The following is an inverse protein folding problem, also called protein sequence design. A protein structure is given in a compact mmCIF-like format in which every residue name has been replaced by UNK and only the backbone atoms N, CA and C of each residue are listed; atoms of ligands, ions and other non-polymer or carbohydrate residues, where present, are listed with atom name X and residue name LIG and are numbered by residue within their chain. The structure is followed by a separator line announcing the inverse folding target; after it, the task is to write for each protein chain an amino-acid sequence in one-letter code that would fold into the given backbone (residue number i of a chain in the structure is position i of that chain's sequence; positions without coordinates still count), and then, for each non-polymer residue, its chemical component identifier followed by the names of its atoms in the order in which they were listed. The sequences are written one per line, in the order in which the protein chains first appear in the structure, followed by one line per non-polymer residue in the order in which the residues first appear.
data_IF_347002879867
#
_entry.id   IF_347002879867
#
_cell.length_a   1.000
_cell.length_b   1.000
_cell.length_c   1.000
_cell.angle_alpha   90.00
_cell.angle_beta   90.00
_cell.angle_gamma   90.00
#
_symmetry.space_group_name_H-M   'P 1'
#
loop_
_entity.id
_entity.type
_entity.pdbx_description
1 polymer ?
#
# COMPACT_ATOMS: atom_id res chain seq x y z
N UNK A 1 -36.81 3.35 34.35
CA UNK A 1 -35.93 2.95 33.19
C UNK A 1 -34.97 3.95 33.22
N UNK A 2 -34.12 3.87 33.77
CA UNK A 2 -32.78 4.95 34.07
C UNK A 2 -31.86 4.84 33.09
N UNK A 3 -32.04 5.24 31.61
CA UNK A 3 -30.74 5.13 30.61
C UNK A 3 -29.88 5.55 31.12
N UNK A 4 -28.65 4.88 31.57
CA UNK A 4 -26.92 4.75 31.88
C UNK A 4 -26.35 5.52 31.06
N UNK A 5 -25.86 7.08 31.80
CA UNK A 5 -25.33 7.72 31.08
C UNK A 5 -24.02 7.40 30.40
N UNK A 6 -23.15 6.76 30.94
CA UNK A 6 -21.83 5.95 30.71
C UNK A 6 -22.20 5.34 29.58
N UNK A 7 -23.20 4.95 29.17
CA UNK A 7 -23.41 4.07 27.98
C UNK A 7 -23.24 5.30 26.51
N UNK A 8 -24.26 6.81 27.16
CA UNK A 8 -23.96 7.29 26.09
C UNK A 8 -22.65 8.22 25.74
N UNK A 9 -21.95 8.55 26.96
CA UNK A 9 -20.89 9.52 26.61
C UNK A 9 -19.79 8.27 25.95
N UNK A 10 -19.58 6.49 25.90
CA UNK A 10 -19.17 6.10 25.08
C UNK A 10 -19.32 5.97 23.94
N UNK A 11 -20.25 6.15 23.20
CA UNK A 11 -20.60 6.51 21.91
C UNK A 11 -20.54 7.32 21.51
N UNK A 12 -20.75 8.37 21.94
CA UNK A 12 -20.36 10.21 21.46
C UNK A 12 -18.68 9.88 21.76
N UNK A 13 -17.97 9.36 22.17
CA UNK A 13 -16.39 9.49 22.40
C UNK A 13 -15.84 8.79 20.80
N UNK A 14 -16.55 7.51 20.88
CA UNK A 14 -16.33 6.62 19.20
C UNK A 14 -16.69 7.47 18.15
N UNK A 15 -17.76 8.00 18.19
CA UNK A 15 -18.25 9.17 17.06
C UNK A 15 -17.56 10.26 16.48
N UNK A 16 -16.80 10.65 17.62
CA UNK A 16 -15.94 12.09 17.12
C UNK A 16 -14.57 11.27 16.83
N UNK A 17 -13.94 10.11 17.30
CA UNK A 17 -12.77 9.78 17.08
C UNK A 17 -12.62 9.24 15.54
N UNK A 18 -13.66 8.77 14.84
CA UNK A 18 -13.71 8.30 12.94
C UNK A 18 -13.78 9.56 12.26
N UNK A 19 -13.89 10.71 12.70
CA UNK A 19 -13.74 11.85 11.85
C UNK A 19 -12.27 12.20 12.07
N UNK A 20 -11.75 13.04 12.62
CA UNK A 20 -10.47 13.04 13.54
C UNK A 20 -9.54 12.24 12.73
N UNK A 21 -9.83 10.90 12.88
CA UNK A 21 -8.64 9.99 12.23
C UNK A 21 -8.75 10.64 10.66
N UNK A 22 -9.80 10.44 10.00
CA UNK A 22 -9.79 10.65 8.63
C UNK A 22 -9.34 12.01 8.24
N UNK A 23 -9.43 13.38 8.66
CA UNK A 23 -8.96 14.29 8.79
C UNK A 23 -7.39 14.00 9.03
N UNK A 24 -7.07 13.92 10.03
CA UNK A 24 -5.79 13.69 10.41
C UNK A 24 -4.93 13.18 9.61
N UNK A 25 -5.57 11.91 9.19
CA UNK A 25 -5.00 10.82 7.38
C UNK A 25 -5.29 11.81 6.26
N UNK A 26 -6.37 12.58 6.05
CA UNK A 26 -6.06 13.47 5.22
C UNK A 26 -4.93 14.69 5.02
N UNK A 27 -4.54 15.22 6.52
CA UNK A 27 -3.97 16.37 7.03
C UNK A 27 -2.67 15.76 6.75
N UNK A 28 -2.40 14.76 6.90
CA UNK A 28 -0.89 13.83 7.42
C UNK A 28 -0.25 13.65 5.63
N UNK A 29 -0.95 12.73 5.23
CA UNK A 29 -0.96 12.94 3.60
C UNK A 29 -0.91 14.67 2.77
N UNK A 30 -1.83 15.12 2.88
CA UNK A 30 -1.32 16.31 2.66
C UNK A 30 -0.26 16.95 3.00
N UNK A 31 0.38 17.07 4.20
CA UNK A 31 1.10 17.55 5.00
C UNK A 31 3.01 16.91 4.29
N UNK A 32 2.70 15.67 4.87
CA UNK A 32 3.74 15.01 4.03
C UNK A 32 4.23 15.30 2.62
N UNK A 33 3.03 15.54 1.46
CA UNK A 33 3.18 15.96 0.70
C UNK A 33 3.43 17.57 -0.13
N UNK A 34 3.35 18.07 0.98
CA UNK A 34 3.07 19.86 1.18
C UNK A 34 5.13 19.71 2.08
N UNK A 35 5.64 19.04 2.57
CA UNK A 35 6.89 19.11 2.98
C UNK A 35 7.71 18.52 2.03
N UNK A 36 7.32 17.55 0.70
CA UNK A 36 8.08 16.63 0.00
C UNK A 36 8.19 18.10 -1.18
N UNK A 37 6.99 18.97 -1.84
CA UNK A 37 7.06 20.39 -2.92
C UNK A 37 8.27 20.97 -1.95
N UNK A 38 8.62 21.23 -0.74
CA UNK A 38 9.25 22.72 -0.40
C UNK A 38 10.94 22.15 -0.27
N UNK A 39 11.20 20.55 -0.35
CA UNK A 39 12.17 19.91 -0.16
C UNK A 39 12.75 19.90 -1.20
N UNK A 40 11.77 20.03 -2.60
CA UNK A 40 12.43 20.01 -3.88
C UNK A 40 12.34 21.30 -4.44
N UNK A 41 11.95 22.31 -4.41
CA UNK A 41 12.17 23.67 -4.50
C UNK A 41 13.70 24.14 -3.24
N UNK A 42 14.21 23.77 -2.63
CA UNK A 42 15.04 24.18 -1.91
C UNK A 42 16.17 23.82 -2.19
N UNK A 43 16.53 22.63 -2.81
CA UNK A 43 17.50 21.87 -2.73
C UNK A 43 18.80 22.76 -5.01
N UNK A 44 18.06 23.59 -4.82
CA UNK A 44 19.10 24.21 -5.92
C UNK A 44 20.60 24.67 -4.97
N UNK A 45 21.46 23.50 -5.85
CA UNK A 45 22.88 23.97 -5.39
C UNK A 45 23.45 23.69 -6.46
N UNK A 46 24.67 24.34 -6.81
CA UNK A 46 25.32 24.19 -8.51
C UNK A 46 25.90 23.05 -8.39
N UNK A 47 26.07 22.47 -9.57
CA UNK A 47 27.17 21.46 -9.60
C UNK A 47 28.78 22.12 -9.39
N UNK A 48 29.47 21.48 -8.73
CA UNK A 48 31.14 21.74 -8.89
C UNK A 48 31.15 20.46 -10.02
N UNK A 49 31.61 20.75 -10.89
CA UNK A 49 32.09 19.63 -11.29
C UNK A 49 33.99 19.68 -11.28
N UNK A 50 35.04 18.88 -11.21
CA UNK A 50 36.09 19.11 -11.11
C UNK A 50 36.74 17.68 -10.56
N UNK A 51 37.82 17.54 -11.74
CA UNK A 51 38.72 16.43 -11.70
C UNK A 51 38.13 14.68 -11.32
N UNK A 52 39.31 14.06 -12.30
CA UNK A 52 40.82 14.07 -12.89
C UNK A 52 40.79 12.61 -13.22
N UNK A 53 41.35 12.28 -14.89
CA UNK A 53 41.96 11.29 -15.17
C UNK A 53 43.36 11.08 -14.15
N UNK A 54 43.13 9.32 -13.83
CA UNK A 54 44.75 8.62 -13.88
C UNK A 54 44.23 7.12 -13.84
N UNK A 55 45.08 6.34 -14.76
CA UNK A 55 45.32 4.72 -14.81
C UNK A 55 46.15 4.68 -14.40
N UNK A 56 46.67 3.04 -14.69
CA UNK A 56 46.20 1.77 -14.45
C UNK A 56 47.08 0.82 -13.41
N UNK A 57 46.55 -0.20 -13.03
CA UNK A 57 47.38 -1.19 -12.44
C UNK A 57 46.50 -2.85 -12.62
N UNK A 58 47.64 -3.40 -13.31
CA UNK A 58 47.13 -5.07 -13.93
C UNK A 58 47.19 -6.15 -12.70
N UNK A 59 46.66 -7.40 -12.54
CA UNK A 59 46.78 -8.27 -12.44
C UNK A 59 46.27 -9.37 -12.30
N UNK A 60 46.63 -10.81 -13.04
CA UNK A 60 46.35 -11.80 -13.59
C UNK A 60 45.64 -12.89 -12.60
N UNK A 61 44.71 -13.40 -12.99
CA UNK A 61 44.56 -15.22 -13.36
C UNK A 61 44.05 -16.13 -11.80
N UNK A 62 42.77 -16.16 -12.16
CA UNK A 62 41.94 -18.05 -12.29
C UNK A 62 42.36 -18.41 -10.50
N UNK A 63 41.46 -20.16 -10.71
CA UNK A 63 40.52 -20.01 -11.77
C UNK A 63 39.47 -20.78 -11.00
N UNK A 64 38.38 -21.58 -12.17
CA UNK A 64 37.17 -22.46 -11.91
C UNK A 64 37.13 -23.54 -11.36
N UNK A 65 36.38 -23.95 -10.65
CA UNK A 65 36.17 -25.11 -10.09
C UNK A 65 34.65 -25.70 -10.54
N UNK A 66 34.61 -26.29 -11.39
CA UNK A 66 33.60 -27.78 -11.74
C UNK A 66 33.54 -28.13 -10.38
N UNK A 67 32.05 -28.93 -9.95
CA UNK A 67 31.86 -30.13 -9.41
C UNK A 67 30.26 -30.38 -10.06
N UNK A 68 30.12 -31.50 -10.53
CA UNK A 68 29.23 -32.12 -11.16
C UNK A 68 28.14 -33.08 -10.57
N UNK A 69 26.88 -33.40 -10.66
CA UNK A 69 25.95 -34.30 -10.45
C UNK A 69 25.90 -35.04 -8.87
N UNK A 70 24.43 -35.58 -8.45
CA UNK A 70 23.49 -36.45 -9.14
C UNK A 70 22.65 -36.51 -8.03
N UNK A 71 20.73 -36.63 -8.57
CA UNK A 71 19.98 -36.47 -7.70
C UNK A 71 19.40 -37.86 -6.22
N UNK A 72 18.83 -37.80 -5.42
CA UNK A 72 18.31 -39.16 -4.60
C UNK A 72 16.84 -38.35 -4.38
N UNK A 73 15.44 -39.21 -4.91
CA UNK A 73 14.48 -39.33 -4.57
C UNK A 73 13.17 -38.56 -3.77
N UNK A 74 11.82 -39.67 -4.13
CA UNK A 74 10.61 -38.51 -4.07
C UNK A 74 10.16 -38.66 -2.73
N UNK A 75 9.83 -37.94 -1.32
CA UNK A 75 9.15 -37.93 -0.23
C UNK A 75 7.50 -38.33 -0.78
N UNK A 76 7.04 -39.06 -0.60
CA UNK A 76 5.77 -39.87 -0.32
C UNK A 76 5.21 -39.35 0.94
N UNK A 77 4.76 -38.38 1.26
CA UNK A 77 3.84 -38.11 2.44
C UNK A 77 2.31 -38.04 2.02
N UNK A 78 1.57 -38.89 2.38
CA UNK A 78 0.21 -38.97 2.22
C UNK A 78 0.15 -38.54 3.63
N UNK A 79 -0.62 -37.15 4.33
CA UNK A 79 -1.54 -37.00 4.85
C UNK A 79 -2.53 -36.34 4.54
N UNK A 80 -3.56 -36.65 4.37
CA UNK A 80 -4.91 -36.31 4.15
C UNK A 80 -5.22 -35.06 5.24
N UNK A 81 -5.00 -33.66 3.99
CA UNK A 81 -6.45 -32.57 4.55
C UNK A 81 -7.27 -32.58 3.52
N UNK A 82 -8.10 -33.04 4.09
CA UNK A 82 -9.51 -32.30 4.17
C UNK A 82 -9.33 -30.60 4.25
N UNK A 83 -8.83 -29.84 3.04
CA UNK A 83 -9.13 -28.76 3.14
C UNK A 83 -10.58 -28.60 2.51
N UNK A 84 -11.26 -28.06 3.76
CA UNK A 84 -12.26 -27.46 2.77
C UNK A 84 -11.35 -25.93 2.50
N UNK A 85 -11.53 -26.22 0.91
CA UNK A 85 -11.25 -24.89 0.30
C UNK A 85 -12.19 -23.74 0.61
N UNK A 86 -12.01 -22.48 1.76
CA UNK A 86 -12.89 -21.54 1.38
C UNK A 86 -12.74 -20.84 0.05
N UNK A 87 -14.41 -21.51 -0.87
CA UNK A 87 -14.12 -20.81 -2.11
C UNK A 87 -14.84 -19.47 -1.63
N UNK A 88 -13.85 -18.41 -0.85
CA UNK A 88 -14.56 -16.92 -0.89
C UNK A 88 -13.63 -16.32 -2.04
N UNK A 89 -14.64 -16.34 -3.12
CA UNK A 89 -14.39 -15.56 -4.29
C UNK A 89 -13.06 -14.39 -4.00
N UNK A 90 -11.58 -14.65 -4.71
CA UNK A 90 -10.72 -13.58 -4.63
C UNK A 90 -10.82 -12.25 -3.98
N UNK A 91 -10.98 -11.43 -3.39
CA UNK A 91 -10.86 -10.25 -3.42
C UNK A 91 -10.44 -9.58 -5.05
N UNK A 92 -9.42 -10.33 -4.98
CA UNK A 92 -9.36 -10.09 -6.84
C UNK A 92 -10.04 -9.44 -7.76
N UNK A 93 -11.56 -9.79 -7.87
CA UNK A 93 -12.34 -9.33 -8.51
C UNK A 93 -12.81 -7.78 -8.47
N UNK A 94 -12.58 -7.18 -7.52
CA UNK A 94 -13.62 -5.88 -7.20
C UNK A 94 -12.83 -5.04 -7.87
N UNK A 95 -11.54 -4.80 -8.09
CA UNK A 95 -10.50 -3.95 -8.27
C UNK A 95 -10.40 -3.78 -10.16
N UNK A 96 -10.59 -4.64 -10.66
CA UNK A 96 -10.64 -5.11 -11.66
C UNK A 96 -11.65 -3.96 -12.86
N UNK A 97 -13.07 -4.03 -12.01
CA UNK A 97 -14.09 -3.45 -13.05
C UNK A 97 -13.68 -1.97 -13.71
N UNK A 98 -14.55 -2.25 -14.44
CA UNK A 98 -14.21 -1.06 -15.71
C UNK A 98 -14.78 0.31 -14.97
N UNK A 99 -15.10 0.19 -14.30
CA UNK A 99 -15.72 1.39 -13.28
C UNK A 99 -15.80 1.48 -11.79
N UNK A 100 -15.62 2.26 -11.17
CA UNK A 100 -16.23 2.28 -9.94
C UNK A 100 -17.18 2.00 -8.99
N UNK A 101 -18.19 2.50 -9.91
CA UNK A 101 -19.59 1.81 -9.54
C UNK A 101 -19.59 0.07 -10.00
N UNK A 102 -19.51 0.12 -10.95
CA UNK A 102 -19.18 -1.27 -11.12
C UNK A 102 -18.65 -1.93 -10.12
N UNK A 103 -17.62 -2.21 -10.02
CA UNK A 103 -16.65 -2.67 -9.17
C UNK A 103 -17.24 -2.24 -7.34
N UNK A 104 -18.12 -1.43 -7.19
CA UNK A 104 -18.90 -1.09 -5.84
C UNK A 104 -19.84 -2.39 -6.19
N UNK A 105 -20.68 -2.03 -6.61
CA UNK A 105 -22.01 -3.27 -6.85
C UNK A 105 -21.79 -4.63 -6.67
N UNK A 106 -20.51 -4.70 -7.05
CA UNK A 106 -20.19 -6.38 -7.57
C UNK A 106 -19.58 -6.52 -6.09
N UNK A 107 -18.93 -5.27 -5.23
CA UNK A 107 -18.54 -5.73 -3.55
C UNK A 107 -19.91 -5.91 -2.94
N UNK A 108 -20.68 -5.50 -3.43
CA UNK A 108 -21.90 -5.39 -2.65
C UNK A 108 -22.51 -6.66 -2.88
N UNK A 109 -22.96 -7.05 -4.11
CA UNK A 109 -23.73 -8.56 -4.45
C UNK A 109 -22.85 -9.52 -3.77
N UNK A 110 -21.76 -9.22 -3.79
CA UNK A 110 -20.50 -11.17 -3.42
C UNK A 110 -20.83 -10.49 -2.13
N UNK A 111 -20.44 -9.50 -0.95
CA UNK A 111 -20.48 -9.60 0.17
C UNK A 111 -21.49 -9.02 1.49
N UNK A 112 -22.17 -8.05 0.52
CA UNK A 112 -23.23 -7.66 1.32
C UNK A 112 -23.20 -6.25 2.14
N UNK A 113 -23.83 -5.35 1.45
CA UNK A 113 -23.63 -3.36 2.29
C UNK A 113 -22.86 -3.56 3.49
N UNK A 114 -23.41 -4.04 4.41
CA UNK A 114 -22.81 -4.40 5.81
C UNK A 114 -21.34 -4.81 6.17
N UNK A 115 -20.94 -5.67 5.45
CA UNK A 115 -19.57 -5.70 4.85
C UNK A 115 -18.36 -4.97 4.80
N UNK A 116 -17.25 -4.84 6.45
CA UNK A 116 -16.04 -4.25 6.31
C UNK A 116 -15.35 -3.39 4.88
N UNK A 117 -15.48 -5.30 3.87
CA UNK A 117 -14.62 -4.55 2.61
C UNK A 117 -15.22 -3.63 1.71
N UNK A 118 -16.40 -3.80 1.52
CA UNK A 118 -17.24 -3.13 0.71
C UNK A 118 -17.17 -1.19 1.33
N UNK A 119 -17.48 -1.10 3.07
CA UNK A 119 -17.45 0.43 3.00
C UNK A 119 -15.96 0.92 2.93
N UNK A 120 -14.74 -0.11 2.95
CA UNK A 120 -13.71 0.27 3.19
C UNK A 120 -13.30 0.34 1.53
N UNK A 121 -13.65 -0.38 0.07
CA UNK A 121 -13.73 0.17 -1.18
C UNK A 121 -14.41 1.30 -1.71
N UNK A 122 -15.56 1.39 -0.63
CA UNK A 122 -16.08 2.62 -0.72
C UNK A 122 -15.37 4.04 -0.49
N UNK A 123 -14.67 3.82 0.66
CA UNK A 123 -13.91 5.50 1.30
C UNK A 123 -12.83 5.02 0.43
N UNK A 124 -11.77 4.19 -0.16
CA UNK A 124 -10.64 4.15 -1.04
C UNK A 124 -11.39 4.88 -2.31
N UNK A 125 -12.39 4.38 -3.25
CA UNK A 125 -12.55 4.56 -4.59
C UNK A 125 -13.19 6.22 -4.05
N UNK A 126 -14.03 6.41 -3.23
CA UNK A 126 -14.27 7.71 -2.51
C UNK A 126 -13.15 8.84 -3.19
N UNK A 127 -12.57 8.40 -2.44
CA UNK A 127 -10.65 9.17 -2.00
C UNK A 127 -10.60 9.01 -2.85
N UNK A 128 -10.16 8.66 -4.33
CA UNK A 128 -9.58 8.29 -5.66
C UNK A 128 -11.00 9.47 -6.57
N UNK A 129 -12.05 9.19 -5.98
CA UNK A 129 -12.86 10.13 -6.91
C UNK A 129 -13.22 11.28 -7.05
N UNK A 130 -12.93 11.66 -5.39
CA UNK A 130 -13.33 13.18 -4.78
C UNK A 130 -12.37 14.22 -3.86
N UNK A 131 -11.35 13.35 -4.18
CA UNK A 131 -10.07 14.01 -3.74
C UNK A 131 -9.51 14.86 -4.49
N UNK A 132 -9.50 16.39 -3.72
CA UNK A 132 -8.68 17.18 -3.80
C UNK A 132 -7.36 17.11 -5.04
N UNK A 133 -6.85 15.69 -5.58
CA UNK A 133 -6.55 15.86 -6.63
C UNK A 133 -7.87 16.32 -7.30
N UNK A 134 -7.56 17.60 -7.88
CA UNK A 134 -8.29 18.11 -9.09
C UNK A 134 -8.02 17.41 -10.06
N UNK A 135 -7.71 16.40 -10.79
CA UNK A 135 -7.09 15.78 -11.84
C UNK A 135 -6.98 16.94 -12.82
N UNK A 136 -7.65 17.66 -13.14
CA UNK A 136 -7.75 19.29 -14.05
C UNK A 136 -7.15 20.35 -12.93
N UNK A 137 -6.58 20.09 -12.23
CA UNK A 137 -5.57 21.03 -11.31
C UNK A 137 -3.92 20.77 -11.29
N UNK A 138 -4.08 19.17 -11.50
CA UNK A 138 -2.44 18.85 -11.76
C UNK A 138 -2.28 19.06 -13.73
N UNK A 139 -3.29 19.41 -14.60
CA UNK A 139 -3.18 20.11 -16.03
C UNK A 139 -3.36 21.58 -15.97
N UNK A 140 -3.60 22.23 -15.22
CA UNK A 140 -3.49 23.56 -15.08
C UNK A 140 -2.34 24.14 -14.73
N UNK A 141 -1.33 23.51 -13.78
CA UNK A 141 0.17 24.08 -14.05
C UNK A 141 0.45 24.10 -15.25
N UNK A 142 1.05 25.13 -15.48
CA UNK A 142 1.82 26.07 -17.13
C UNK A 142 2.05 24.74 -17.76
N UNK A 143 2.43 23.74 -17.04
CA UNK A 143 3.33 22.74 -17.92
C UNK A 143 2.19 21.42 -17.75
N UNK A 144 1.85 20.81 -19.09
CA UNK A 144 0.97 19.93 -19.28
C UNK A 144 2.06 18.64 -19.58
N UNK A 145 1.98 18.02 -17.88
CA UNK A 145 2.43 16.89 -17.90
C UNK A 145 1.76 15.71 -18.59
N UNK A 146 2.24 15.41 -20.09
CA UNK A 146 2.22 14.37 -20.71
C UNK A 146 1.75 12.84 -20.32
N UNK A 147 3.05 13.26 -19.12
CA UNK A 147 2.87 11.61 -18.87
C UNK A 147 1.79 11.45 -17.60
N UNK A 148 1.21 12.07 -16.98
CA UNK A 148 0.07 12.34 -16.25
C UNK A 148 -1.19 11.95 -16.73
N UNK A 149 -1.56 13.00 -18.18
CA UNK A 149 -2.68 13.34 -18.67
C UNK A 149 -3.30 12.09 -19.06
N UNK A 150 -2.84 11.26 -19.49
CA UNK A 150 -3.72 9.66 -19.46
C UNK A 150 -4.12 8.92 -18.49
N UNK A 151 -3.70 9.08 -17.30
CA UNK A 151 -3.75 8.28 -15.95
C UNK A 151 -4.52 9.25 -15.52
N UNK A 152 -5.05 10.94 -15.62
CA UNK A 152 -6.08 11.77 -15.24
C UNK A 152 -7.59 11.34 -15.79
N UNK A 153 -7.30 10.94 -17.64
CA UNK A 153 -8.27 10.62 -18.64
C UNK A 153 -8.80 9.38 -17.96
N UNK A 154 -8.18 8.45 -17.75
CA UNK A 154 -8.79 7.32 -17.80
C UNK A 154 -9.16 7.15 -16.40
N UNK A 155 -9.13 8.03 -15.49
CA UNK A 155 -9.17 7.90 -13.65
C UNK A 155 -11.14 8.76 -13.56
N UNK A 156 -10.96 9.49 -14.53
CA UNK A 156 -12.06 10.44 -14.75
C UNK A 156 -13.20 9.46 -15.41
N UNK A 157 -12.67 8.91 -16.59
CA UNK A 157 -13.78 8.14 -16.71
C UNK A 157 -13.84 6.49 -15.82
N UNK A 158 -13.30 6.38 -14.94
CA UNK A 158 -13.26 5.12 -13.95
C UNK A 158 -14.64 5.80 -13.12
N UNK A 159 -14.30 6.77 -12.49
CA UNK A 159 -14.79 7.59 -11.43
C UNK A 159 -16.24 8.06 -12.07
N UNK A 160 -16.28 8.38 -13.49
CA UNK A 160 -17.84 9.50 -13.87
C UNK A 160 -19.12 9.33 -13.07
N UNK A 161 -19.60 7.86 -13.10
CA UNK A 161 -20.57 7.52 -12.42
C UNK A 161 -20.59 7.29 -10.94
N UNK A 162 -19.65 7.25 -10.19
CA UNK A 162 -19.46 6.82 -8.66
C UNK A 162 -20.23 7.83 -8.09
N UNK A 163 -21.09 7.50 -7.23
CA UNK A 163 -22.09 8.41 -6.32
C UNK A 163 -23.06 7.57 -5.00
N UNK A 164 -21.49 7.04 -4.43
CA UNK A 164 -21.65 5.97 -3.12
C UNK A 164 -21.41 7.40 -2.18
N UNK A 165 -22.85 7.61 -1.57
CA UNK A 165 -22.63 8.87 -0.08
C UNK A 165 -22.21 7.32 0.72
N UNK A 166 -20.72 7.42 1.22
CA UNK A 166 -20.57 6.65 2.10
C UNK A 166 -20.88 6.99 3.58
N UNK A 167 -21.23 8.11 3.75
CA UNK A 167 -21.51 8.53 5.22
C UNK A 167 -22.82 8.06 5.31
N UNK A 168 -23.57 7.53 4.81
CA UNK A 168 -24.65 6.88 4.28
C UNK A 168 -24.73 5.18 4.80
N UNK A 169 -23.27 4.51 4.47
CA UNK A 169 -23.33 3.25 4.53
C UNK A 169 -23.50 2.69 6.11
N UNK A 170 -23.97 1.59 6.21
CA UNK A 170 -24.34 0.78 7.84
C UNK A 170 -22.98 0.93 8.19
N UNK A 171 -22.60 1.17 9.72
CA UNK A 171 -21.50 0.40 10.24
C UNK A 171 -21.17 -0.48 10.45
N UNK A 172 -19.71 -0.92 10.09
CA UNK A 172 -19.47 -2.11 9.97
C UNK A 172 -19.67 -2.94 11.00
N UNK A 173 -20.43 -4.55 10.86
CA UNK A 173 -20.74 -5.23 12.18
C UNK A 173 -19.14 -6.12 12.29
N UNK A 174 -18.90 -6.08 11.70
CA UNK A 174 -17.21 -6.68 11.51
C UNK A 174 -15.99 -6.10 11.06
N UNK A 175 -15.79 -5.09 11.82
CA UNK A 175 -14.86 -3.81 11.38
C UNK A 175 -14.05 -4.32 12.51
N UNK A 176 -12.22 -5.13 12.00
CA UNK A 176 -11.28 -5.41 12.52
C UNK A 176 -11.01 -4.22 13.66
N UNK A 177 -10.31 -4.82 14.56
CA UNK A 177 -10.05 -4.05 15.90
C UNK A 177 -9.12 -3.36 15.96
N UNK A 178 -8.98 -1.82 15.62
CA UNK A 178 -7.73 -0.92 15.79
C UNK A 178 -6.41 -1.59 16.04
N UNK A 179 -4.90 -1.73 16.07
CA UNK A 179 -3.77 -2.10 16.38
C UNK A 179 -3.83 -1.00 17.85
N UNK A 180 -4.20 -0.25 17.90
CA UNK A 180 -4.02 1.18 18.89
C UNK A 180 -5.10 0.74 19.58
N UNK A 181 -6.50 0.33 19.35
CA UNK A 181 -7.30 -0.48 20.34
C UNK A 181 -6.76 -1.56 21.51
N UNK A 182 -6.01 -2.29 20.45
CA UNK A 182 -5.08 -3.41 21.43
C UNK A 182 -3.83 -2.72 21.96
N UNK A 183 -3.31 -1.70 21.80
CA UNK A 183 -2.28 -1.84 22.13
C UNK A 183 -2.63 -0.62 24.02
N UNK A 184 -3.78 0.14 23.71
CA UNK A 184 -4.37 0.21 24.81
C UNK A 184 -4.88 -0.29 25.88
N UNK A 185 -5.12 -1.54 25.42
CA UNK A 185 -6.26 -2.42 26.58
C UNK A 185 -5.26 -3.14 27.06
N UNK A 186 -4.45 -4.16 26.10
CA UNK A 186 -4.00 -5.26 26.22
C UNK A 186 -2.14 -5.03 26.08
N UNK A 187 -1.89 -3.89 25.78
CA UNK A 187 -0.34 -3.55 25.85
C UNK A 187 0.32 -3.85 24.41
N UNK A 188 1.49 -3.14 24.33
CA UNK A 188 2.31 -3.40 23.12
C UNK A 188 2.52 -4.68 22.37
N UNK A 189 2.93 -5.91 23.65
CA UNK A 189 3.23 -6.62 23.13
C UNK A 189 1.93 -7.10 22.78
N UNK A 190 0.83 -7.29 22.72
CA UNK A 190 -0.17 -7.57 22.46
C UNK A 190 -0.53 -7.44 20.85
N UNK A 191 -0.31 -5.94 20.83
CA UNK A 191 -0.56 -5.17 19.78
C UNK A 191 0.29 -5.49 18.13
N UNK A 192 1.45 -5.74 18.84
CA UNK A 192 2.25 -6.52 17.72
C UNK A 192 2.36 -7.77 17.54
N UNK A 193 1.56 -8.72 18.55
CA UNK A 193 1.37 -10.07 17.91
C UNK A 193 0.17 -10.01 16.96
N UNK A 194 -1.12 -9.23 17.23
CA UNK A 194 -1.96 -8.67 16.68
C UNK A 194 -1.79 -8.43 15.32
N UNK A 195 -0.31 -7.19 15.00
CA UNK A 195 0.06 -6.52 13.98
C UNK A 195 0.57 -7.68 12.84
N UNK A 196 1.30 -8.70 13.35
CA UNK A 196 1.79 -9.94 12.64
C UNK A 196 0.97 -10.86 12.19
N UNK A 197 -0.48 -11.11 13.17
CA UNK A 197 -1.22 -11.88 12.63
C UNK A 197 -2.20 -11.50 11.39
N UNK A 198 -2.45 -10.03 11.61
CA UNK A 198 -2.84 -9.17 10.28
C UNK A 198 -2.04 -9.57 9.32
N UNK A 199 -0.89 -9.32 9.12
CA UNK A 199 0.08 -9.64 8.11
C UNK A 199 -0.09 -11.33 7.60
N UNK A 200 -0.26 -11.67 8.14
CA UNK A 200 -0.74 -13.56 8.44
C UNK A 200 -2.02 -13.51 7.21
N UNK A 201 -2.84 -12.48 8.11
CA UNK A 201 -4.31 -12.73 7.45
C UNK A 201 -5.07 -11.89 6.62
N UNK A 202 -6.59 -11.73 6.74
CA UNK A 202 -7.59 -10.54 5.70
C UNK A 202 -6.49 -9.39 4.98
N UNK A 203 -7.32 -9.41 3.79
CA UNK A 203 -6.81 -8.44 2.58
C UNK A 203 -7.55 -6.81 2.70
N UNK A 204 -7.48 -6.40 3.97
CA UNK A 204 -8.11 -5.21 4.37
C UNK A 204 -7.10 -4.45 3.98
N UNK A 205 -7.15 -3.65 3.22
CA UNK A 205 -5.54 -2.72 2.79
C UNK A 205 -5.50 -1.96 3.83
N UNK A 206 -6.01 -0.84 4.49
CA UNK A 206 -6.25 0.07 5.49
C UNK A 206 -5.26 -0.92 6.97
N UNK A 207 -5.98 -2.04 7.25
CA UNK A 207 -5.68 -2.54 8.12
C UNK A 207 -4.37 -3.31 8.00
N UNK A 208 -3.83 -3.81 6.56
CA UNK A 208 -2.79 -4.53 6.63
C UNK A 208 -2.01 -2.85 6.52
N UNK A 209 -2.14 -2.00 6.29
CA UNK A 209 -1.10 -0.41 6.45
C UNK A 209 -0.64 0.02 7.39
N UNK A 210 -1.77 -0.03 8.20
CA UNK A 210 -1.86 0.23 9.49
C UNK A 210 -0.68 -1.04 10.37
N UNK A 211 -1.16 -2.39 10.30
CA UNK A 211 0.08 -3.34 10.73
C UNK A 211 1.45 -2.83 10.44
N UNK A 212 1.26 -2.89 8.72
CA UNK A 212 2.86 -2.81 8.75
C UNK A 212 3.48 -1.04 9.12
N UNK A 213 2.92 -0.33 8.97
CA UNK A 213 3.35 0.71 9.83
C UNK A 213 3.79 0.97 11.46
N UNK A 214 2.81 0.22 11.92
CA UNK A 214 3.25 -0.33 13.43
C UNK A 214 3.99 -1.21 13.34
N UNK A 215 4.57 -2.14 12.66
CA UNK A 215 5.15 -2.72 13.08
C UNK A 215 6.74 -2.04 12.78
N UNK A 216 7.04 -0.85 11.84
CA UNK A 216 7.91 -0.37 11.27
C UNK A 216 8.34 0.85 12.75
N UNK A 217 7.35 1.51 12.91
CA UNK A 217 7.22 2.20 14.15
C UNK A 217 7.89 1.73 15.38
N UNK A 218 7.84 0.15 15.84
CA UNK A 218 8.59 -0.60 16.85
C UNK A 218 9.62 -1.39 16.36
N UNK A 219 10.26 -0.97 15.08
CA UNK A 219 11.30 -2.13 15.00
C UNK A 219 11.46 -3.25 14.53
N UNK A 220 9.72 -3.74 14.34
CA UNK A 220 9.55 -4.90 14.44
C UNK A 220 9.80 -5.64 12.83
N UNK A 221 10.14 -4.79 12.12
CA UNK A 221 10.51 -5.55 10.28
C UNK A 221 11.95 -5.16 10.79
N UNK A 222 12.13 -6.16 9.37
CA UNK A 222 13.62 -6.03 9.04
C UNK A 222 13.90 -4.65 8.68
N UNK A 223 15.18 -4.62 9.13
CA UNK A 223 15.98 -3.56 8.91
C UNK A 223 16.49 -3.46 7.14
N UNK A 224 16.96 -2.06 6.91
CA UNK A 224 17.47 -2.57 5.06
C UNK A 224 18.56 -3.20 5.19
N UNK A 225 19.39 -3.03 6.57
CA UNK A 225 20.80 -4.08 6.46
C UNK A 225 20.13 -5.76 6.24
N UNK A 226 18.99 -5.98 6.91
CA UNK A 226 18.91 -7.53 6.56
C UNK A 226 18.51 -8.14 5.21
N UNK A 227 18.50 -6.66 4.10
CA UNK A 227 18.18 -6.76 2.50
C UNK A 227 19.64 -6.49 2.05
N UNK A 228 20.79 -6.58 2.50
CA UNK A 228 22.04 -6.24 2.28
C UNK A 228 21.91 -4.72 1.74
N UNK A 229 21.21 -3.84 2.00
CA UNK A 229 21.24 -2.57 2.05
C UNK A 229 21.92 -1.65 3.07
N UNK A 230 22.60 -0.67 2.55
CA UNK A 230 22.98 0.68 4.10
C UNK A 230 21.72 1.30 4.11
N UNK A 231 22.44 1.29 5.48
CA UNK A 231 21.33 1.85 6.39
C UNK A 231 21.41 3.49 6.43
N UNK A 232 22.49 4.30 6.06
CA UNK A 232 22.43 5.30 6.20
C UNK A 232 21.88 5.84 5.01
N UNK A 233 21.85 5.41 4.02
CA UNK A 233 21.07 5.49 3.28
C UNK A 233 19.68 5.57 2.96
N UNK A 234 19.02 5.03 4.14
CA UNK A 234 17.08 4.52 3.94
C UNK A 234 16.86 5.50 5.70
N UNK A 235 16.51 6.59 5.45
CA UNK A 235 15.81 7.38 6.80
C UNK A 235 14.62 6.40 7.38
N UNK A 236 14.05 6.71 7.84
CA UNK A 236 12.49 6.61 8.27
C UNK A 236 11.77 6.79 7.61
N UNK A 237 11.92 7.91 6.77
CA UNK A 237 10.67 8.30 6.16
C UNK A 237 10.70 7.19 4.71
N UNK A 238 12.00 6.87 4.52
CA UNK A 238 12.02 6.21 2.87
C UNK A 238 11.52 4.49 3.22
N UNK A 239 11.90 4.09 4.32
CA UNK A 239 11.62 2.97 4.66
C UNK A 239 9.84 2.81 4.80
N UNK A 240 9.07 3.92 5.18
CA UNK A 240 7.54 4.17 5.34
C UNK A 240 7.13 4.07 4.25
N UNK A 241 8.00 5.21 3.48
CA UNK A 241 7.09 5.48 2.07
C UNK A 241 7.36 4.06 0.73
N UNK A 242 8.48 3.39 1.36
CA UNK A 242 8.74 2.05 0.52
C UNK A 242 7.70 0.59 0.82
N UNK A 243 7.79 0.59 2.33
CA UNK A 243 6.92 -0.30 3.21
C UNK A 243 5.32 0.23 2.58
N UNK A 244 4.89 1.31 2.84
CA UNK A 244 3.56 1.66 2.26
C UNK A 244 3.20 1.42 0.57
N UNK A 245 4.54 1.11 -0.33
CA UNK A 245 4.18 1.04 -1.45
C UNK A 245 4.05 -0.45 -1.76
N UNK A 246 5.05 -1.27 -0.76
CA UNK A 246 5.13 -2.63 -0.61
C UNK A 246 3.98 -3.13 -0.62
N UNK A 247 2.94 -2.40 0.73
CA UNK A 247 1.74 -2.83 0.73
C UNK A 247 0.74 -2.93 -0.19
N UNK A 248 0.58 -1.53 -0.53
CA UNK A 248 -0.16 -0.92 -1.60
C UNK A 248 0.31 -1.83 -2.79
N UNK A 249 1.23 -2.47 -3.49
CA UNK A 249 1.54 -3.15 -4.12
C UNK A 249 0.86 -5.05 -3.75
N UNK A 250 1.07 -5.55 -3.10
CA UNK A 250 0.81 -6.53 -2.05
C UNK A 250 -0.92 -6.63 -2.44
N UNK A 251 -1.32 -5.65 -1.76
CA UNK A 251 -2.83 -5.55 -1.40
C UNK A 251 -3.21 -5.20 -2.81
N UNK A 252 -2.43 -5.13 -4.14
CA UNK A 252 -3.11 -4.63 -5.24
C UNK A 252 -3.22 -6.30 -6.25
N UNK A 253 -2.06 -7.06 -5.75
CA UNK A 253 -1.83 -8.32 -6.30
C UNK A 253 -2.97 -9.38 -5.81
N UNK A 254 -3.07 -9.44 -4.31
CA UNK A 254 -4.20 -9.88 -3.69
C UNK A 254 -5.75 -9.65 -4.36
N UNK A 255 -5.89 -8.71 -4.85
CA UNK A 255 -7.33 -8.11 -5.06
C UNK A 255 -7.15 -8.10 -6.30
N UNK A 256 -6.29 -8.33 -7.30
CA UNK A 256 -5.93 -8.63 -8.85
C UNK A 256 -6.10 -7.14 -9.59
N UNK A 257 -5.81 -6.24 -8.72
CA UNK A 257 -5.96 -4.69 -9.37
C UNK A 257 -4.69 -4.15 -9.71
N UNK A 258 -3.88 -4.87 -10.05
CA UNK A 258 -2.30 -4.23 -10.43
C UNK A 258 -2.56 -3.58 -12.20
N UNK A 259 -3.28 -3.80 -12.12
CA UNK A 259 -3.57 -3.45 -14.06
C UNK A 259 -3.31 -2.17 -14.53
N UNK A 260 -3.03 -1.59 -15.83
CA UNK A 260 -2.56 0.05 -16.20
C UNK A 260 -3.68 0.46 -15.82
N UNK A 261 -4.89 0.29 -15.95
CA UNK A 261 -6.43 0.87 -15.57
C UNK A 261 -7.29 0.65 -13.99
N UNK A 262 -6.37 -0.11 -13.43
CA UNK A 262 -7.00 -0.49 -12.13
C UNK A 262 -6.33 1.48 -11.31
N UNK A 263 -7.37 1.24 -9.88
CA UNK A 263 -7.43 2.27 -9.17
C UNK A 263 -6.20 2.46 -8.43
N UNK A 264 -5.24 1.59 -8.42
CA UNK A 264 -4.19 1.95 -7.51
C UNK A 264 -2.75 2.33 -8.24
N UNK A 265 -3.17 1.84 -9.63
CA UNK A 265 -2.04 2.15 -10.96
C UNK A 265 -2.14 3.59 -11.29
N UNK A 266 -3.37 4.17 -11.74
CA UNK A 266 -4.41 4.60 -12.27
C UNK A 266 -3.91 6.18 -10.67
N UNK A 267 -4.20 5.89 -9.36
CA UNK A 267 -3.94 6.96 -8.65
C UNK A 267 -2.11 7.07 -8.31
N UNK A 268 -1.79 5.92 -8.22
CA UNK A 268 0.05 6.54 -8.44
C UNK A 268 0.15 7.36 -9.54
N UNK A 269 -0.03 6.51 -10.79
CA UNK A 269 0.27 7.45 -11.92
C UNK A 269 -0.32 8.72 -12.25
N UNK A 270 -1.71 9.52 -11.55
CA UNK A 270 -1.93 10.84 -11.55
C UNK A 270 -0.83 11.26 -10.68
N UNK A 271 -0.32 11.20 -9.51
CA UNK A 271 0.59 11.41 -8.75
C UNK A 271 1.97 11.39 -9.26
N UNK A 272 2.58 10.33 -9.98
CA UNK A 272 3.83 10.53 -10.14
C UNK A 272 4.03 10.61 -11.73
N UNK A 273 3.39 10.79 -12.11
CA UNK A 273 3.41 10.74 -13.81
C UNK A 273 4.07 8.88 -14.13
N UNK A 274 3.25 8.43 -15.26
CA UNK A 274 3.66 7.10 -15.62
C UNK A 274 3.58 6.81 -17.16
N UNK A 275 4.30 5.83 -17.85
CA UNK A 275 4.10 5.59 -19.14
C UNK A 275 2.81 4.81 -19.83
N UNK A 276 1.87 5.35 -20.41
CA UNK A 276 0.50 4.63 -20.41
C UNK A 276 0.86 3.22 -21.01
N UNK A 277 -0.41 2.30 -20.23
CA UNK A 277 0.11 1.12 -19.90
C UNK A 277 0.81 0.67 -18.85
N UNK A 278 1.49 1.17 -17.82
CA UNK A 278 2.51 0.56 -16.69
C UNK A 278 1.31 -0.03 -16.02
N UNK A 279 2.10 -1.20 -15.68
CA UNK A 279 0.89 -1.64 -14.01
C UNK A 279 1.78 -0.95 -12.95
N UNK A 280 0.82 -1.05 -11.90
CA UNK A 280 1.78 -0.66 -10.73
C UNK A 280 3.28 -1.28 -10.53
N UNK A 281 3.20 -2.15 -10.96
CA UNK A 281 5.20 -2.53 -10.65
C UNK A 281 6.33 -1.99 -11.27
N UNK A 282 5.82 -1.51 -12.65
CA UNK A 282 6.34 -0.71 -13.69
C UNK A 282 6.34 0.50 -13.21
N UNK A 283 5.25 1.44 -13.01
CA UNK A 283 5.40 2.44 -12.61
C UNK A 283 6.32 2.80 -11.11
N UNK A 284 6.35 1.98 -10.50
CA UNK A 284 7.14 2.40 -8.94
C UNK A 284 8.59 2.05 -9.89
N UNK A 285 9.17 1.26 -10.66
CA UNK A 285 10.37 1.07 -11.12
C UNK A 285 10.67 2.28 -12.50
N UNK A 286 9.66 2.66 -12.95
CA UNK A 286 9.94 3.99 -13.44
C UNK A 286 9.93 5.06 -12.71
N UNK A 287 9.40 5.18 -11.60
CA UNK A 287 9.63 6.70 -10.81
C UNK A 287 10.07 6.81 -9.54
N UNK A 288 10.67 5.78 -8.65
CA UNK A 288 11.07 5.35 -8.07
C UNK A 288 12.67 5.76 -8.45
N UNK A 289 13.42 6.30 -7.43
CA UNK A 289 15.25 5.69 -7.45
C UNK A 289 15.48 4.41 -7.36
N UNK A 290 16.71 3.86 -8.12
CA UNK A 290 17.03 2.56 -7.83
C UNK A 290 17.00 1.89 -6.54
N UNK A 291 17.45 2.85 -5.48
CA UNK A 291 17.55 2.70 -4.06
C UNK A 291 16.15 1.96 -3.04
N UNK A 292 15.21 2.98 -3.46
CA UNK A 292 14.07 3.00 -3.09
C UNK A 292 13.38 1.98 -3.52
N UNK A 293 13.13 1.78 -4.89
CA UNK A 293 12.77 0.46 -6.02
C UNK A 293 12.96 -0.79 -4.94
N UNK A 294 14.83 -0.66 -5.09
CA UNK A 294 15.14 -2.21 -4.21
C UNK A 294 14.53 -2.35 -3.03
N UNK A 295 14.41 -1.19 -2.41
CA UNK A 295 14.19 -1.51 -0.97
C UNK A 295 12.58 -1.89 -0.74
N UNK A 296 11.54 -1.62 -1.57
CA UNK A 296 10.08 -1.80 -1.89
C UNK A 296 10.13 -3.20 -2.20
N UNK A 297 10.79 -3.52 -3.23
CA UNK A 297 10.58 -5.10 -3.74
C UNK A 297 11.33 -6.05 -2.71
N UNK A 298 12.31 -5.54 -1.46
CA UNK A 298 12.44 -6.50 -0.02
C UNK A 298 11.61 -6.40 0.55
N UNK A 299 10.37 -5.63 0.85
CA UNK A 299 9.38 -5.17 1.90
C UNK A 299 8.54 -5.79 1.46
N UNK A 300 8.48 -5.74 0.22
CA UNK A 300 6.97 -6.71 -0.81
C UNK A 300 7.31 -8.29 -0.34
N UNK A 301 8.65 -8.53 -0.84
CA UNK A 301 9.05 -10.13 -0.47
C UNK A 301 8.88 -10.72 0.67
N UNK A 302 9.49 -9.39 2.01
CA UNK A 302 8.90 -9.82 3.71
C UNK A 302 7.93 -9.91 4.02
N UNK A 303 7.03 -9.15 2.93
CA UNK A 303 5.76 -8.96 3.77
C UNK A 303 4.64 -10.37 3.06
N UNK A 304 5.26 -10.77 1.61
CA UNK A 304 4.88 -12.27 0.88
C UNK A 304 5.11 -13.37 1.98
N UNK A 305 6.21 -12.99 2.47
CA UNK A 305 6.71 -14.08 3.31
C UNK A 305 6.05 -14.32 4.67
N UNK A 306 5.47 -13.62 5.02
CA UNK A 306 4.59 -13.20 6.51
C UNK A 306 3.06 -14.39 6.33
N UNK A 307 2.95 -14.12 4.84
CA UNK A 307 1.49 -14.59 4.12
C UNK A 307 1.73 -16.17 4.11
N UNK A 308 2.70 -16.99 3.96
CA UNK A 308 3.22 -18.41 4.12
C UNK A 308 3.64 -19.12 5.22
N UNK A 309 3.41 -18.40 6.45
CA UNK A 309 4.52 -18.98 7.79
C UNK A 309 3.04 -19.27 8.50
#
# INVERSE_FOLDING_TARGET
MEWNERSLQSCIARIIEVPVRLVLFGAMTATLIGVAIVFIQGTESPLYLDHSSDSPGDAEHAPLGESALTPSRPFTSRVGTTAAQDDQPPAGVLLNAASASEGFDQAVATFGLDDYRVAHLAVVVQGLCTSELDPRGALQAPVRDVSREWAVEALIAYCTDFRVDTSALPPSRNAPESILSVERQLGREAALSFAREVLRGEVDVLTFQEASLYLLEHGAIPKPSAFGLSEDRFGFADQQLSLAQATNLLVCELSGGCGPYSPFTLGYCVQSGCSPGSTLWMAYQENLSPGAYHLLRSYYAWLRSQRTQ
#
